data_IF_630177886295
#
_entry.id   IF_630177886295
#
_cell.length_a   1.000
_cell.length_b   1.000
_cell.length_c   1.000
_cell.angle_alpha   90.00
_cell.angle_beta   90.00
_cell.angle_gamma   90.00
#
_symmetry.space_group_name_H-M   'P 1'
#
loop_
_entity.id
_entity.type
_entity.pdbx_description
1 polymer ?
#
# COMPACT_ATOMS: atom_id res chain seq x y z
N UNK A 1 18.47 8.56 -12.83
CA UNK A 1 17.74 8.56 -12.51
C UNK A 1 16.91 9.15 -11.24
N UNK A 2 16.05 10.18 -10.98
CA UNK A 2 15.76 11.48 -9.62
C UNK A 2 14.71 10.29 -9.01
N UNK A 3 14.39 10.17 -7.37
CA UNK A 3 13.68 9.73 -7.12
C UNK A 3 13.06 10.72 -5.71
N UNK A 4 11.37 10.76 -5.98
CA UNK A 4 10.90 11.35 -4.75
C UNK A 4 10.33 10.04 -3.90
N UNK A 5 10.66 10.85 -2.35
CA UNK A 5 10.05 9.84 -1.24
C UNK A 5 8.80 10.61 -1.16
N UNK A 6 7.36 10.15 -0.69
CA UNK A 6 6.77 10.54 -0.04
C UNK A 6 5.91 10.00 1.00
N UNK A 7 5.57 10.76 2.00
CA UNK A 7 5.39 10.13 3.79
C UNK A 7 4.11 10.65 3.70
N UNK A 8 2.67 10.07 4.10
CA UNK A 8 1.85 10.35 4.20
C UNK A 8 1.98 9.73 5.66
N UNK A 9 1.52 10.57 6.01
CA UNK A 9 1.78 10.51 8.29
C UNK A 9 0.39 11.26 8.95
N UNK A 10 -0.37 11.48 10.05
CA UNK A 10 -1.25 11.50 11.13
C UNK A 10 -1.14 11.19 12.45
N UNK A 11 -0.61 12.43 13.13
CA UNK A 11 -0.61 12.18 14.67
C UNK A 11 -0.03 11.23 15.19
N UNK A 12 1.87 10.65 14.31
CA UNK A 12 2.65 10.04 14.33
C UNK A 12 4.25 10.81 14.40
N UNK A 13 4.60 11.84 14.82
CA UNK A 13 5.44 12.34 14.71
C UNK A 13 6.50 11.70 15.24
N UNK A 14 7.07 10.50 16.06
CA UNK A 14 8.26 9.74 16.61
C UNK A 14 8.74 9.06 15.70
N UNK A 15 7.38 8.17 14.95
CA UNK A 15 7.20 7.38 13.46
C UNK A 15 8.01 7.85 12.29
N UNK A 16 7.03 9.21 11.98
CA UNK A 16 7.80 10.38 10.97
C UNK A 16 9.39 10.42 11.08
N UNK A 17 9.34 10.52 12.44
CA UNK A 17 11.11 11.18 12.77
C UNK A 17 11.87 10.13 12.27
N UNK A 18 11.73 8.56 12.83
CA UNK A 18 12.37 7.35 12.71
C UNK A 18 12.55 7.20 11.29
N UNK A 19 11.43 7.10 10.61
CA UNK A 19 11.54 7.14 9.26
C UNK A 19 12.79 7.96 8.45
N UNK A 20 12.54 9.59 8.51
CA UNK A 20 13.53 11.04 8.08
C UNK A 20 15.10 10.03 8.24
N UNK A 21 15.07 9.85 9.94
CA UNK A 21 16.56 9.35 10.26
C UNK A 21 17.04 8.10 9.24
N UNK A 22 16.13 6.95 8.62
CA UNK A 22 16.65 6.31 8.19
C UNK A 22 17.15 6.37 6.63
N UNK A 23 16.15 7.53 6.17
CA UNK A 23 16.52 8.01 5.17
C UNK A 23 17.16 8.89 4.69
N UNK A 24 17.79 9.50 5.65
CA UNK A 24 19.02 10.59 5.57
C UNK A 24 20.53 9.83 5.54
N UNK A 25 20.28 8.27 5.82
CA UNK A 25 21.61 7.43 6.15
C UNK A 25 21.37 6.62 4.74
N UNK A 26 20.72 7.10 3.71
CA UNK A 26 20.27 5.90 2.79
C UNK A 26 21.75 6.85 2.02
N UNK A 27 22.53 5.66 1.35
CA UNK A 27 23.77 5.76 0.26
C UNK A 27 23.58 6.57 -0.90
N UNK A 28 22.35 6.37 -1.06
CA UNK A 28 21.19 7.04 -2.20
C UNK A 28 20.41 7.97 -1.96
N UNK A 29 20.81 9.04 -1.41
CA UNK A 29 19.53 9.91 -1.01
C UNK A 29 18.38 10.21 -1.66
N UNK A 30 17.54 10.28 -1.40
CA UNK A 30 16.27 10.91 -2.64
C UNK A 30 16.49 12.44 -2.75
N UNK A 31 15.93 12.20 -3.80
CA UNK A 31 16.33 14.44 -4.40
C UNK A 31 15.10 15.09 -4.19
N UNK A 32 13.73 14.76 -3.84
CA UNK A 32 12.68 15.08 -3.11
C UNK A 32 12.13 14.45 -2.21
N UNK A 33 11.55 14.84 -0.64
CA UNK A 33 10.99 14.16 -0.32
C UNK A 33 9.61 15.07 -0.11
N UNK A 34 8.59 14.37 0.20
CA UNK A 34 7.16 15.23 0.18
C UNK A 34 6.43 14.36 1.24
N UNK A 35 6.06 15.08 2.62
CA UNK A 35 5.46 15.09 3.79
C UNK A 35 4.20 15.36 3.79
N UNK A 36 3.49 14.46 3.69
CA UNK A 36 1.82 15.09 3.67
C UNK A 36 1.20 14.65 5.37
N UNK A 37 0.98 16.03 6.10
CA UNK A 37 0.67 15.46 7.17
C UNK A 37 -0.83 16.23 7.54
N UNK A 38 -1.49 14.92 7.53
CA UNK A 38 -3.22 15.16 8.26
C UNK A 38 -3.40 15.06 9.60
N UNK A 39 -2.72 15.99 10.13
CA UNK A 39 -2.89 15.81 12.17
C UNK A 39 -3.42 16.92 12.14
N UNK A 40 -3.65 17.04 13.22
CA UNK A 40 -5.10 17.93 14.02
C UNK A 40 -4.47 19.32 13.90
N UNK A 41 -2.76 19.14 14.94
CA UNK A 41 -1.83 19.81 15.36
C UNK A 41 -0.66 19.71 14.73
N UNK A 42 -0.30 21.03 14.04
CA UNK A 42 1.42 21.22 14.15
C UNK A 42 2.39 20.49 14.37
N UNK A 43 2.96 19.51 14.10
CA UNK A 43 4.11 19.05 15.04
C UNK A 43 5.05 20.27 15.09
N UNK A 44 6.08 20.49 16.08
CA UNK A 44 7.05 20.70 16.28
C UNK A 44 7.92 20.55 15.99
N UNK A 45 8.05 18.87 15.09
CA UNK A 45 9.11 18.37 14.71
C UNK A 45 8.95 19.02 13.33
N UNK A 46 8.37 19.89 12.50
CA UNK A 46 8.40 20.26 10.99
C UNK A 46 9.61 21.12 10.52
N UNK A 47 10.09 22.14 11.65
CA UNK A 47 11.26 22.51 11.17
C UNK A 47 12.57 21.90 11.70
N UNK A 48 12.48 20.73 12.44
CA UNK A 48 13.67 19.76 12.81
C UNK A 48 13.86 18.67 11.68
N UNK A 49 12.39 18.17 10.85
CA UNK A 49 12.83 17.86 9.65
C UNK A 49 13.47 18.48 8.58
N UNK A 50 12.54 19.71 8.08
CA UNK A 50 12.96 20.71 7.27
C UNK A 50 14.03 21.01 7.32
N UNK A 51 15.03 20.81 8.19
CA UNK A 51 16.65 21.35 8.60
C UNK A 51 17.08 20.41 8.41
N UNK A 52 17.31 19.40 9.16
CA UNK A 52 17.43 17.79 9.15
C UNK A 52 17.52 17.59 7.27
N UNK A 53 16.83 17.78 6.36
CA UNK A 53 17.08 16.81 4.98
C UNK A 53 17.42 18.18 4.50
N UNK A 54 17.08 19.59 4.62
CA UNK A 54 18.24 20.57 3.93
C UNK A 54 19.91 20.29 3.92
N UNK A 55 19.93 20.34 5.24
CA UNK A 55 21.54 20.10 5.12
C UNK A 55 22.33 19.20 4.49
N UNK A 56 21.45 18.19 4.11
CA UNK A 56 22.07 16.56 3.72
C UNK A 56 21.30 16.98 2.18
N UNK A 57 21.04 18.27 1.50
CA UNK A 57 20.90 18.91 0.30
C UNK A 57 20.12 18.44 0.03
N UNK A 58 18.35 17.87 0.19
CA UNK A 58 17.17 16.79 0.30
C UNK A 58 15.92 17.66 0.15
N UNK A 59 15.79 17.97 -1.03
CA UNK A 59 14.17 18.77 -1.34
C UNK A 59 13.22 18.91 -0.58
N UNK A 60 12.66 19.38 0.16
CA UNK A 60 11.54 18.93 0.69
C UNK A 60 10.81 19.46 0.53
N UNK A 61 9.17 19.04 0.52
CA UNK A 61 7.54 19.81 0.52
C UNK A 61 6.69 19.39 1.57
N UNK A 62 6.60 20.26 2.68
CA UNK A 62 5.84 19.59 4.18
C UNK A 62 4.22 20.37 3.82
N UNK A 63 3.60 19.40 3.62
CA UNK A 63 2.25 19.88 3.39
C UNK A 63 1.40 19.26 4.92
N UNK A 64 0.95 20.39 5.99
CA UNK A 64 0.28 20.10 6.68
C UNK A 64 -1.40 20.34 6.45
N UNK A 65 -2.30 19.85 6.43
CA UNK A 65 -3.30 19.61 5.78
C UNK A 65 -4.29 18.53 6.43
N UNK A 66 -4.94 18.95 7.84
CA UNK A 66 -6.14 18.27 8.14
C UNK A 66 -7.61 18.32 7.65
N UNK A 67 -8.14 18.62 6.20
CA UNK A 67 -8.57 18.48 5.20
C UNK A 67 -8.50 17.00 4.33
N UNK A 68 -7.27 16.99 4.23
CA UNK A 68 -7.03 15.69 3.69
C UNK A 68 -7.30 14.28 4.18
N UNK A 69 -8.19 13.61 4.04
CA UNK A 69 -9.18 12.61 4.55
C UNK A 69 -8.75 11.00 3.94
N UNK A 70 -7.22 10.92 4.67
CA UNK A 70 -6.70 9.20 4.46
C UNK A 70 -5.89 9.07 3.50
N UNK A 71 -5.49 8.23 3.17
CA UNK A 71 -4.41 7.73 2.68
C UNK A 71 -4.20 8.14 1.15
N UNK A 72 -5.45 7.63 0.65
CA UNK A 72 -5.84 7.64 -0.89
C UNK A 72 -5.51 9.20 -1.28
N UNK A 73 -6.04 10.16 -0.74
CA UNK A 73 -6.21 11.94 -1.06
C UNK A 73 -4.63 12.00 -1.16
N UNK A 74 -3.88 11.89 0.24
CA UNK A 74 -2.55 11.96 0.50
C UNK A 74 -1.75 11.71 -0.45
N UNK A 75 -1.45 10.39 -0.66
CA UNK A 75 -0.76 9.67 -1.96
C UNK A 75 -1.29 10.49 -3.56
N UNK A 76 -2.45 11.26 -3.54
CA UNK A 76 -3.01 11.94 -4.98
C UNK A 76 -2.18 13.03 -4.96
N UNK A 77 -2.54 13.55 -3.78
CA UNK A 77 -2.03 15.21 -3.53
C UNK A 77 -0.53 14.99 -3.88
N UNK A 78 0.28 14.31 -3.41
CA UNK A 78 1.70 14.00 -3.85
C UNK A 78 1.98 13.89 -4.69
N UNK A 79 1.38 13.11 -5.91
CA UNK A 79 1.64 13.00 -7.18
C UNK A 79 2.49 14.39 -7.57
N UNK A 80 0.63 15.18 -7.42
CA UNK A 80 1.00 16.42 -8.23
C UNK A 80 1.92 17.35 -7.70
N UNK A 81 3.15 17.23 -6.45
CA UNK A 81 4.31 18.15 -6.04
C UNK A 81 5.29 16.93 -6.59
N UNK A 82 5.41 15.79 -7.06
CA UNK A 82 6.52 15.17 -7.81
C UNK A 82 7.03 15.70 -8.84
N UNK A 83 8.49 16.09 -8.78
CA UNK A 83 9.40 16.61 -9.92
C UNK A 83 10.22 15.26 -10.43
N UNK A 84 10.25 14.39 -9.64
CA UNK A 84 10.85 13.42 -10.28
C UNK A 84 10.62 12.04 -10.92
N UNK A 85 12.15 11.59 -11.49
CA UNK A 85 11.50 9.86 -12.54
C UNK A 85 10.60 9.04 -11.77
N UNK A 86 11.28 8.70 -10.74
CA UNK A 86 10.16 7.75 -9.87
C UNK A 86 9.55 8.46 -8.03
N UNK A 87 8.40 7.78 -8.04
CA UNK A 87 7.95 8.02 -7.02
C UNK A 87 7.92 6.95 -6.25
N UNK A 88 8.17 7.06 -4.90
CA UNK A 88 8.31 5.89 -3.67
C UNK A 88 7.40 6.61 -2.64
N UNK A 89 6.00 5.63 -1.98
CA UNK A 89 5.12 5.66 -1.28
C UNK A 89 5.61 4.90 0.11
N UNK A 90 6.11 5.42 1.24
CA UNK A 90 6.47 4.69 2.27
C UNK A 90 5.48 5.02 3.49
N UNK A 91 4.98 4.40 4.52
CA UNK A 91 4.54 4.27 5.41
C UNK A 91 5.36 4.91 6.87
N UNK A 92 4.83 6.07 7.61
CA UNK A 92 5.58 6.62 8.63
C UNK A 92 6.73 5.66 9.61
N UNK A 93 5.95 4.43 9.64
CA UNK A 93 6.47 3.40 10.60
C UNK A 93 7.48 2.41 10.01
N UNK A 94 7.92 3.23 8.77
CA UNK A 94 9.01 1.73 8.23
C UNK A 94 10.72 2.77 8.55
N UNK A 95 11.26 1.45 8.36
CA UNK A 95 13.16 1.84 8.51
C UNK A 95 13.76 1.27 7.42
N UNK A 96 14.04 2.58 6.50
CA UNK A 96 15.10 1.29 5.27
C UNK A 96 16.51 1.17 5.90
N UNK A 97 17.05 0.39 5.09
CA UNK A 97 18.13 -0.27 5.31
C UNK A 97 19.32 0.41 4.10
N UNK A 98 20.16 0.70 4.48
CA UNK A 98 21.25 1.99 3.79
C UNK A 98 21.64 2.17 2.11
N UNK A 99 20.89 0.97 1.71
CA UNK A 99 20.98 0.92 0.13
C UNK A 99 19.61 0.62 -0.16
N UNK A 100 18.43 0.98 0.81
CA UNK A 100 17.49 0.19 -0.17
C UNK A 100 16.88 1.29 -1.49
N UNK A 101 16.83 2.33 -1.46
CA UNK A 101 17.01 3.27 -2.48
C UNK A 101 17.65 3.38 -3.91
N UNK A 102 18.73 3.00 -3.39
CA UNK A 102 20.25 2.83 -4.43
C UNK A 102 19.84 1.50 -5.09
N UNK A 103 18.90 0.08 -5.00
CA UNK A 103 19.02 -0.76 -5.63
C UNK A 103 17.30 -0.56 -6.04
N UNK A 104 16.47 0.15 -5.28
CA UNK A 104 15.23 0.57 -6.05
C UNK A 104 15.68 1.44 -7.97
N UNK A 105 16.79 1.99 -7.37
CA UNK A 105 16.85 3.34 -8.63
C UNK A 105 17.59 1.83 -9.76
N UNK A 106 18.80 0.95 -9.79
CA UNK A 106 19.23 -0.06 -10.17
C UNK A 106 18.42 -0.79 -10.88
N UNK A 107 17.69 -1.07 -10.45
CA UNK A 107 16.40 -1.95 -10.83
C UNK A 107 15.65 -1.28 -11.78
N UNK A 108 15.25 0.05 -11.69
CA UNK A 108 14.43 0.89 -12.50
C UNK A 108 15.59 1.24 -13.93
N UNK A 109 16.73 1.19 -13.42
CA UNK A 109 17.87 1.63 -14.87
C UNK A 109 17.87 0.43 -15.56
N UNK A 110 18.12 -0.65 -14.75
CA UNK A 110 18.04 -2.33 -15.94
C UNK A 110 16.80 -2.67 -16.06
N UNK A 111 15.70 -2.00 -15.87
CA UNK A 111 14.38 -2.74 -16.27
C UNK A 111 13.32 -1.90 -16.83
N UNK A 112 13.84 -1.22 -18.16
CA UNK A 112 12.13 -0.40 -18.64
C UNK A 112 11.30 -0.46 -18.64
N UNK A 113 10.87 -2.40 -18.63
CA UNK A 113 8.96 -2.19 -18.55
C UNK A 113 8.64 -2.62 -17.25
N UNK A 114 9.62 -2.38 -15.81
CA UNK A 114 9.21 -2.78 -14.60
C UNK A 114 8.18 -1.01 -14.30
N UNK A 115 6.93 -1.19 -14.08
CA UNK A 115 6.42 0.09 -13.83
C UNK A 115 6.41 0.02 -12.05
N UNK A 116 6.34 -0.30 -11.41
CA UNK A 116 6.07 -0.56 -10.03
C UNK A 116 7.06 -1.69 -9.29
N UNK A 117 7.83 -1.14 -8.20
CA UNK A 117 8.89 -2.01 -7.51
C UNK A 117 8.23 -2.29 -5.81
N UNK A 118 8.18 -3.28 -5.26
CA UNK A 118 8.52 -3.34 -3.83
C UNK A 118 9.72 -3.77 -3.36
N UNK A 119 10.40 -3.52 -1.82
CA UNK A 119 11.49 -4.40 -1.24
C UNK A 119 10.59 -5.14 -0.55
N UNK A 120 11.66 -6.00 0.33
CA UNK A 120 11.42 -6.77 0.99
C UNK A 120 11.34 -6.46 1.92
N UNK A 121 10.25 -6.86 3.24
CA UNK A 121 9.85 -6.64 4.99
C UNK A 121 10.82 -7.61 5.82
N UNK A 122 12.06 -7.60 6.38
CA UNK A 122 12.75 -8.69 6.80
C UNK A 122 11.98 -8.69 7.86
N UNK A 123 11.47 -8.21 8.79
CA UNK A 123 10.56 -8.47 10.00
C UNK A 123 9.10 -8.69 9.93
N UNK A 124 8.93 -9.38 8.28
CA UNK A 124 8.18 -9.89 8.28
C UNK A 124 7.07 -11.63 8.56
N UNK A 125 6.37 -11.59 9.42
CA UNK A 125 5.86 -12.82 10.65
C UNK A 125 5.92 -13.79 9.59
N UNK A 126 6.80 -15.11 9.63
CA UNK A 126 6.68 -15.67 9.15
C UNK A 126 4.81 -16.40 9.17
N UNK A 127 4.64 -16.96 8.09
CA UNK A 127 2.94 -17.39 7.91
C UNK A 127 3.19 -18.96 8.40
N UNK A 128 2.47 -19.95 8.90
CA UNK A 128 2.43 -20.89 8.99
C UNK A 128 1.98 -22.02 7.55
N UNK A 129 2.46 -23.10 7.34
CA UNK A 129 1.98 -23.70 5.90
C UNK A 129 0.46 -24.02 5.62
N UNK A 130 -0.20 -23.81 6.52
CA UNK A 130 -1.70 -23.73 6.63
C UNK A 130 -2.25 -22.67 6.20
N UNK A 131 -1.90 -21.58 6.66
CA UNK A 131 -2.26 -20.24 6.78
C UNK A 131 -1.85 -19.91 5.22
N UNK A 132 -0.62 -20.28 4.38
CA UNK A 132 0.02 -20.03 3.31
C UNK A 132 -1.28 -20.44 1.89
N UNK A 133 -1.45 -21.91 2.44
CA UNK A 133 -2.43 -23.32 1.16
C UNK A 133 -3.34 -22.00 1.15
N UNK A 134 -4.00 -21.71 2.67
CA UNK A 134 -5.57 -20.97 2.73
C UNK A 134 -5.40 -19.89 1.97
N UNK A 135 -4.54 -19.28 1.92
CA UNK A 135 -4.10 -17.25 1.26
C UNK A 135 -4.16 -17.98 -0.75
N UNK A 136 -3.19 -19.03 -0.93
CA UNK A 136 -2.90 -19.44 -1.79
C UNK A 136 -4.47 -19.70 -2.80
N UNK A 137 -5.44 -20.36 -2.04
CA UNK A 137 -6.52 -20.80 -2.60
C UNK A 137 -7.99 -19.93 -2.92
N UNK A 138 -7.81 -18.66 -1.73
CA UNK A 138 -8.71 -17.90 -1.78
C UNK A 138 -8.41 -16.81 -2.50
N UNK A 139 -7.13 -16.21 -2.59
CA UNK A 139 -6.89 -14.95 -3.53
C UNK A 139 -6.26 -15.49 -4.94
N UNK A 140 -7.46 -15.61 -5.35
CA UNK A 140 -7.64 -16.10 -6.91
C UNK A 140 -8.14 -14.69 -7.56
N UNK A 141 -8.19 -15.13 -9.41
CA UNK A 141 -8.88 -14.30 -9.98
C UNK A 141 -8.51 -13.04 -9.93
N UNK A 142 -9.38 -12.00 -9.66
CA UNK A 142 -9.19 -10.55 -9.53
C UNK A 142 -8.42 -9.77 -8.77
N UNK A 143 -8.42 -11.06 -7.45
CA UNK A 143 -7.76 -10.36 -5.84
C UNK A 143 -6.37 -11.29 -6.12
N UNK A 144 -6.20 -12.52 -7.15
CA UNK A 144 -4.72 -12.68 -7.13
C UNK A 144 -3.67 -11.88 -6.00
N UNK A 145 -2.74 -12.59 -5.34
CA UNK A 145 -1.76 -11.85 -4.52
C UNK A 145 -0.45 -13.07 -4.07
N UNK A 146 0.57 -12.95 -5.10
CA UNK A 146 1.22 -13.91 -5.10
C UNK A 146 2.21 -13.50 -3.89
N UNK A 147 2.21 -12.37 -3.64
CA UNK A 147 3.26 -12.00 -2.49
C UNK A 147 3.89 -12.89 -1.62
N UNK A 148 2.98 -13.59 -0.78
CA UNK A 148 3.68 -14.56 -0.21
C UNK A 148 4.38 -15.49 -0.71
N UNK A 149 4.43 -16.08 -2.19
CA UNK A 149 5.01 -17.00 -2.80
C UNK A 149 5.72 -16.20 -3.18
N UNK A 150 6.04 -14.82 -3.41
CA UNK A 150 7.48 -14.34 -3.70
C UNK A 150 8.36 -13.89 -2.76
N UNK A 151 7.79 -13.80 -1.12
CA UNK A 151 8.68 -13.89 -0.04
C UNK A 151 9.47 -15.77 0.08
N UNK A 152 8.27 -16.51 -0.24
CA UNK A 152 8.98 -17.53 -0.03
C UNK A 152 10.22 -17.96 -1.14
N UNK A 153 9.77 -17.86 -2.12
CA UNK A 153 10.79 -18.19 -3.28
C UNK A 153 12.50 -17.23 -2.77
N UNK A 154 13.65 -18.64 -2.92
CA UNK A 154 14.72 -18.61 -2.49
C UNK A 154 15.45 -18.19 -3.85
N UNK A 155 15.00 -18.86 -5.36
CA UNK A 155 16.28 -18.63 -6.42
C UNK A 155 16.19 -17.40 -7.14
N UNK A 156 15.18 -16.44 -7.02
CA UNK A 156 15.29 -15.28 -7.87
C UNK A 156 15.49 -13.97 -6.93
N UNK A 157 15.97 -13.05 -7.48
CA UNK A 157 16.12 -11.68 -6.81
C UNK A 157 15.03 -10.94 -7.51
N UNK A 158 14.72 -10.81 -8.56
CA UNK A 158 13.78 -10.09 -8.78
C UNK A 158 12.56 -10.84 -9.19
N UNK A 159 11.12 -10.68 -8.98
CA UNK A 159 9.54 -11.75 -8.63
C UNK A 159 8.74 -10.75 -9.28
N UNK A 160 8.12 -11.39 -10.33
CA UNK A 160 7.18 -10.53 -10.76
C UNK A 160 5.69 -10.43 -9.52
N UNK A 161 4.81 -9.30 -9.81
CA UNK A 161 4.04 -9.44 -8.49
C UNK A 161 2.13 -9.28 -8.98
N UNK A 162 1.35 -9.73 -8.49
CA UNK A 162 0.03 -9.29 -9.20
C UNK A 162 -0.31 -7.96 -8.08
N UNK A 163 0.41 -7.56 -6.71
CA UNK A 163 -0.02 -6.47 -6.32
C UNK A 163 1.25 -5.89 -5.59
N UNK A 164 1.32 -4.93 -5.57
CA UNK A 164 2.28 -3.94 -4.85
C UNK A 164 1.56 -3.43 -3.32
N UNK A 165 2.52 -4.08 -2.42
CA UNK A 165 2.03 -3.10 -0.74
C UNK A 165 2.23 -1.54 -0.93
N UNK A 166 0.83 -0.70 -0.79
CA UNK A 166 0.91 0.73 -1.13
C UNK A 166 1.83 1.18 0.25
N UNK A 167 2.42 1.14 1.05
CA UNK A 167 2.92 1.53 1.96
C UNK A 167 4.52 1.29 2.08
N UNK A 168 4.75 0.86 0.69
CA UNK A 168 6.27 0.40 0.31
C UNK A 168 6.75 0.55 -1.25
N UNK A 169 5.80 1.10 -2.08
CA UNK A 169 5.81 0.69 -3.52
C UNK A 169 6.19 2.37 -3.71
N UNK A 170 7.69 1.69 -4.81
CA UNK A 170 8.12 2.47 -6.31
C UNK A 170 7.76 2.26 -7.16
N UNK A 171 7.12 3.45 -7.84
CA UNK A 171 6.81 3.63 -9.39
C UNK A 171 7.25 4.82 -10.05
N UNK A 172 7.31 4.40 -11.23
CA UNK A 172 7.83 5.48 -12.43
C UNK A 172 6.90 6.32 -12.51
N UNK A 173 6.86 7.57 -12.43
CA UNK A 173 6.45 9.00 -12.29
C UNK A 173 5.22 9.09 -13.85
N UNK A 174 6.47 8.29 -14.09
CA UNK A 174 5.13 8.22 -16.34
C UNK A 174 4.08 7.36 -16.00
N UNK A 175 3.19 6.25 -14.31
CA UNK A 175 1.96 5.63 -14.46
C UNK A 175 1.37 6.46 -14.01
N UNK A 176 1.53 7.85 -13.56
CA UNK A 176 0.14 8.63 -13.10
C UNK A 176 -0.01 9.56 -13.80
N UNK A 177 0.65 9.89 -15.18
CA UNK A 177 0.07 10.16 -16.53
C UNK A 177 -1.11 9.37 -16.94
N UNK A 178 -1.03 8.37 -17.07
CA UNK A 178 -2.12 7.39 -17.33
C UNK A 178 -3.48 6.77 -16.11
N UNK A 179 -2.71 6.92 -14.96
CA UNK A 179 -3.73 6.07 -14.02
C UNK A 179 -3.58 7.11 -12.69
N UNK A 180 -4.47 7.58 -12.14
CA UNK A 180 -4.44 8.32 -11.09
C UNK A 180 -5.05 7.67 -9.57
N UNK A 181 -4.83 7.76 -8.15
CA UNK A 181 -5.23 7.48 -7.36
C UNK A 181 -7.16 7.49 -7.36
N UNK A 182 -7.71 6.26 -6.60
CA UNK A 182 -9.28 6.73 -7.15
C UNK A 182 -9.57 7.28 -5.73
N UNK A 183 -9.75 9.02 -5.62
CA UNK A 183 -9.94 9.32 -4.56
C UNK A 183 -11.97 9.42 -4.46
N UNK A 184 -12.14 9.27 -5.27
CA UNK A 184 -14.16 9.33 -5.24
C UNK A 184 -14.42 8.16 -4.65
N UNK A 185 -13.91 6.88 -4.77
CA UNK A 185 -14.31 5.29 -4.38
C UNK A 185 -14.06 5.46 -2.82
N UNK A 186 -12.29 6.06 -2.73
CA UNK A 186 -11.89 6.04 -1.30
C UNK A 186 -11.73 4.80 -0.86
N UNK A 187 -10.67 3.71 -1.38
CA UNK A 187 -10.33 2.31 -0.94
C UNK A 187 -9.84 2.64 0.47
N UNK A 188 -10.13 2.74 1.86
CA UNK A 188 -9.44 3.22 2.60
C UNK A 188 -8.23 1.95 2.84
N UNK A 189 -8.68 0.36 2.77
CA UNK A 189 -7.74 -0.96 2.96
C UNK A 189 -7.19 -1.59 1.62
N UNK A 190 -8.15 -0.71 0.76
CA UNK A 190 -7.28 -2.53 -0.53
C UNK A 190 -6.51 -1.38 -1.80
N UNK A 191 -6.67 0.36 -1.37
CA UNK A 191 -5.96 1.20 -2.31
C UNK A 191 -5.15 0.74 -3.21
N UNK A 192 -3.95 0.14 -2.46
CA UNK A 192 -2.87 -0.65 -2.91
C UNK A 192 -3.76 -1.94 -4.18
N UNK A 193 -4.51 -2.42 -4.08
CA UNK A 193 -5.00 -3.97 -4.64
C UNK A 193 -5.61 -3.35 -5.78
N UNK A 194 -6.64 -1.99 -6.00
CA UNK A 194 -7.22 -1.37 -6.37
C UNK A 194 -6.64 -0.81 -7.56
N UNK A 195 -5.31 -0.03 -7.49
CA UNK A 195 -4.41 0.65 -8.00
C UNK A 195 -3.79 -0.02 -9.06
N UNK A 196 -3.31 -1.24 -8.20
CA UNK A 196 -2.24 -2.57 -9.04
C UNK A 196 -3.14 -3.00 -10.04
N UNK A 197 -4.30 -3.33 -9.86
CA UNK A 197 -5.46 -3.90 -11.12
C UNK A 197 -5.10 -3.21 -12.23
N UNK A 198 -5.37 -1.77 -12.35
CA UNK A 198 -5.09 -0.75 -12.74
C UNK A 198 -4.36 -1.04 -13.50
N UNK A 199 -3.24 -1.24 -12.98
CA UNK A 199 -1.86 -0.83 -13.75
C UNK A 199 -1.93 -2.30 -14.21
N UNK A 200 -1.96 -3.09 -13.85
CA UNK A 200 -1.64 -4.51 -14.35
C UNK A 200 -2.28 -4.66 -16.01
N UNK A 201 -3.80 -3.84 -16.11
CA UNK A 201 -4.57 -3.79 -17.08
C UNK A 201 -3.78 -3.30 -18.06
N UNK A 202 -3.33 -1.94 -17.82
CA UNK A 202 -2.60 -1.05 -18.58
C UNK A 202 -1.22 -1.37 -19.24
N UNK A 203 0.08 -2.04 -18.10
CA UNK A 203 0.80 -2.33 -18.38
C UNK A 203 1.29 -3.66 -17.23
N UNK A 204 0.80 -4.88 -18.08
CA UNK A 204 0.87 -6.03 -18.06
C UNK A 204 2.36 -6.53 -17.28
N UNK A 205 2.66 -7.53 -16.90
CA UNK A 205 4.17 -8.11 -16.42
C UNK A 205 4.71 -6.67 -15.98
N UNK A 206 4.91 -6.15 -15.20
CA UNK A 206 5.43 -4.37 -14.86
C UNK A 206 5.39 -4.15 -13.54
N UNK A 207 4.55 -5.39 -12.48
CA UNK A 207 4.95 -5.09 -10.92
C UNK A 207 5.85 -6.11 -10.05
N UNK A 208 6.83 -5.82 -9.49
CA UNK A 208 8.24 -6.54 -9.07
C UNK A 208 8.18 -6.73 -7.65
N UNK A 209 8.65 -7.25 -6.83
CA UNK A 209 9.09 -7.57 -5.70
C UNK A 209 10.95 -7.29 -5.79
N UNK A 210 11.80 -6.68 -5.59
CA UNK A 210 13.14 -7.04 -5.40
C UNK A 210 13.68 -7.73 -3.97
N UNK A 211 14.32 -8.58 -3.80
CA UNK A 211 14.45 -9.30 -2.64
C UNK A 211 16.17 -8.32 -2.21
N UNK A 212 16.91 -7.28 -3.21
CA UNK A 212 18.19 -6.62 -2.88
C UNK A 212 17.71 -5.44 -2.06
N UNK A 213 16.27 -4.91 -2.31
CA UNK A 213 15.51 -3.73 -1.71
C UNK A 213 15.23 -4.07 -0.04
N UNK A 214 15.80 -3.74 1.08
CA UNK A 214 16.00 -4.15 2.46
C UNK A 214 14.67 -3.32 3.54
N UNK A 215 13.92 -3.86 4.46
CA UNK A 215 13.24 -2.85 4.78
C UNK A 215 12.43 -3.25 6.14
N UNK A 216 12.14 -2.73 7.56
CA UNK A 216 11.72 -2.60 8.55
C UNK A 216 10.26 -2.08 8.80
N UNK A 217 9.20 -2.64 8.73
CA UNK A 217 7.85 -2.21 9.06
C UNK A 217 7.36 -2.71 10.20
N UNK A 218 7.24 -2.03 11.26
CA UNK A 218 6.76 -1.54 12.24
C UNK A 218 5.36 -1.93 12.69
N UNK A 219 4.38 -1.64 11.90
CA UNK A 219 2.88 -1.88 12.21
C UNK A 219 2.51 -0.66 13.15
N UNK A 220 2.98 0.20 13.68
CA UNK A 220 2.02 1.14 14.71
C UNK A 220 0.68 1.15 15.02
N UNK A 221 0.51 0.39 16.24
CA UNK A 221 -0.81 0.78 16.34
C UNK A 221 -1.56 1.93 16.50
N UNK A 222 -1.04 3.14 16.36
CA UNK A 222 -1.56 4.20 16.59
C UNK A 222 -2.81 4.51 15.55
N UNK A 223 -4.05 5.44 15.35
CA UNK A 223 -4.71 5.14 14.72
C UNK A 223 -5.17 4.61 13.57
N UNK A 224 -5.23 3.25 14.17
CA UNK A 224 -5.65 2.15 13.07
C UNK A 224 -7.43 1.90 13.63
N UNK A 225 -8.18 1.59 12.82
CA UNK A 225 -9.45 1.52 13.23
C UNK A 225 -9.78 0.18 13.64
N UNK A 226 -10.24 -0.26 14.66
CA UNK A 226 -10.45 -1.61 15.29
C UNK A 226 -10.34 -2.48 14.20
N UNK A 227 -10.11 -3.89 14.56
CA UNK A 227 -9.90 -5.27 13.31
C UNK A 227 -11.44 -5.30 13.33
N UNK A 228 -12.54 -5.40 14.17
CA UNK A 228 -13.62 -5.43 13.79
C UNK A 228 -14.37 -4.87 12.92
N UNK A 229 -13.88 -3.17 12.78
CA UNK A 229 -14.31 -2.21 11.27
C UNK A 229 -13.49 -2.75 9.94
N UNK A 230 -12.46 -3.28 10.17
CA UNK A 230 -11.17 -3.55 9.00
C UNK A 230 -12.36 -4.69 8.82
N UNK A 231 -12.78 -5.91 9.06
CA UNK A 231 -13.36 -6.91 8.34
C UNK A 231 -14.51 -6.14 7.76
N UNK A 232 -15.40 -5.83 8.27
CA UNK A 232 -16.52 -4.74 7.57
C UNK A 232 -16.29 -4.13 6.04
N UNK A 233 -15.30 -3.15 6.42
CA UNK A 233 -14.77 -2.10 5.54
C UNK A 233 -14.15 -3.35 4.32
N UNK A 234 -13.10 -3.71 4.67
CA UNK A 234 -12.16 -4.86 3.45
C UNK A 234 -13.64 -5.59 3.25
N UNK A 235 -14.70 -6.59 3.08
CA UNK A 235 -16.07 -6.58 2.36
C UNK A 235 -15.98 -5.95 1.50
N UNK A 236 -17.03 -4.21 1.95
CA UNK A 236 -17.63 -3.57 1.44
C UNK A 236 -16.58 -3.29 0.15
N UNK A 237 -15.06 -2.93 0.22
CA UNK A 237 -14.07 -2.66 -0.73
C UNK A 237 -14.09 -3.65 -1.71
N UNK A 238 -13.84 -5.05 -1.21
CA UNK A 238 -13.49 -5.84 -2.33
C UNK A 238 -14.94 -5.98 -2.99
N UNK A 239 -16.22 -5.57 -2.96
CA UNK A 239 -17.27 -5.55 -3.60
C UNK A 239 -17.55 -4.48 -4.49
N UNK A 240 -16.70 -3.32 -3.77
CA UNK A 240 -16.59 -2.26 -4.96
C UNK A 240 -15.50 -2.74 -5.91
N UNK A 241 -14.29 -2.79 -5.46
CA UNK A 241 -13.54 -3.50 -6.65
C UNK A 241 -13.97 -4.57 -7.59
N UNK A 242 -14.75 -5.64 -7.10
CA UNK A 242 -15.42 -6.32 -8.10
C UNK A 242 -16.28 -5.78 -9.20
N UNK A 243 -17.33 -5.29 -8.48
CA UNK A 243 -18.33 -4.84 -9.53
C UNK A 243 -17.75 -3.26 -10.82
N UNK A 244 -16.67 -3.02 -9.98
CA UNK A 244 -15.74 -2.00 -10.98
C UNK A 244 -15.31 -2.49 -12.01
N UNK A 245 -14.25 -3.80 -11.32
CA UNK A 245 -13.05 -4.49 -12.20
C UNK A 245 -13.39 -5.89 -12.84
N UNK A 246 -14.54 -6.61 -12.34
CA UNK A 246 -14.66 -7.81 -12.52
C UNK A 246 -15.47 -8.09 -13.73
N UNK A 247 -15.34 -8.95 -14.97
CA UNK A 247 -15.85 -9.32 -16.37
C UNK A 247 -17.45 -10.74 -15.50
N UNK A 248 -18.51 -9.67 -16.48
CA UNK A 248 -19.81 -9.78 -16.45
C UNK A 248 -19.60 -11.63 -15.78
N UNK A 249 -18.97 -12.48 -16.51
CA UNK A 249 -18.87 -13.93 -16.69
C UNK A 249 -18.35 -14.05 -15.32
N UNK A 250 -17.35 -13.67 -14.02
CA UNK A 250 -16.73 -14.16 -13.34
C UNK A 250 -16.76 -13.94 -12.59
N UNK A 251 -17.79 -12.80 -12.02
CA UNK A 251 -18.68 -11.84 -10.82
C UNK A 251 -18.49 -12.13 -9.99
N UNK A 252 -20.01 -13.47 -10.47
CA UNK A 252 -20.46 -14.11 -9.28
C UNK A 252 -19.27 -15.41 -8.42
N UNK A 253 -18.21 -16.09 -9.85
CA UNK A 253 -17.29 -16.61 -8.85
C UNK A 253 -16.40 -15.55 -7.96
N UNK A 254 -16.36 -14.92 -8.15
CA UNK A 254 -15.35 -13.41 -7.46
C UNK A 254 -15.83 -13.14 -5.86
N UNK A 255 -17.43 -13.17 -6.29
CA UNK A 255 -18.22 -12.66 -5.13
C UNK A 255 -18.11 -13.87 -3.50
N UNK A 256 -18.20 -14.93 -4.30
CA UNK A 256 -18.07 -16.43 -3.46
C UNK A 256 -17.04 -16.68 -2.94
N UNK A 257 -16.20 -15.99 -3.90
CA UNK A 257 -14.56 -16.60 -3.04
C UNK A 257 -14.28 -15.43 -1.83
N UNK A 258 -14.74 -14.23 -2.21
CA UNK A 258 -14.27 -12.90 -1.30
C UNK A 258 -14.98 -13.25 -0.16
N UNK A 259 -16.42 -14.00 -0.39
CA UNK A 259 -16.76 -14.28 0.85
C UNK A 259 -16.78 -15.06 1.72
N UNK A 260 -16.12 -16.42 1.02
CA UNK A 260 -15.58 -17.30 1.79
C UNK A 260 -14.60 -17.22 2.33
N UNK A 261 -13.43 -16.57 2.08
CA UNK A 261 -12.34 -15.98 2.58
C UNK A 261 -12.53 -15.13 3.59
N UNK A 262 -14.01 -14.03 3.50
CA UNK A 262 -14.12 -13.26 4.26
C UNK A 262 -14.62 -13.92 5.64
N UNK A 263 -15.24 -14.58 5.45
CA UNK A 263 -16.39 -15.95 6.54
C UNK A 263 -15.23 -16.06 7.32
N UNK A 264 -14.04 -17.27 7.04
CA UNK A 264 -12.80 -17.99 7.32
C UNK A 264 -12.48 -17.13 7.79
N UNK A 265 -11.80 -15.95 7.61
CA UNK A 265 -11.14 -15.08 8.36
C UNK A 265 -11.71 -14.50 9.24
N UNK A 266 -12.84 -14.20 9.56
CA UNK A 266 -13.87 -13.41 10.39
C UNK A 266 -14.27 -14.67 11.79
N UNK A 267 -14.40 -15.88 11.27
CA UNK A 267 -14.62 -17.17 12.00
C UNK A 267 -12.97 -17.41 13.10
N UNK A 268 -11.94 -17.29 12.18
CA UNK A 268 -10.85 -17.77 12.94
C UNK A 268 -10.29 -15.87 13.74
N UNK A 269 -10.63 -14.89 13.12
CA UNK A 269 -10.78 -13.88 14.50
C UNK A 269 -11.12 -14.20 15.93
N UNK A 270 -12.98 -14.52 15.51
CA UNK A 270 -14.23 -14.61 16.38
C UNK A 270 -13.21 -15.80 17.40
N UNK A 271 -12.76 -16.76 16.97
CA UNK A 271 -12.08 -17.48 17.85
C UNK A 271 -11.03 -16.83 18.71
N UNK A 272 -10.26 -16.70 17.89
CA UNK A 272 -8.84 -16.24 18.27
C UNK A 272 -8.80 -15.17 19.12
N UNK A 273 -9.95 -14.27 19.11
CA UNK A 273 -9.98 -12.75 20.66
C UNK A 273 -11.90 -13.32 20.87
N UNK A 274 -12.23 -14.61 20.99
CA UNK A 274 -13.26 -14.75 21.85
C UNK A 274 -14.92 -13.66 21.68
N UNK A 275 -14.64 -13.55 20.72
CA UNK A 275 -15.65 -12.24 20.45
C UNK A 275 -16.20 -12.26 18.69
N UNK A 276 -17.56 -12.48 19.17
CA UNK A 276 -18.53 -12.58 18.13
C UNK A 276 -18.83 -11.27 17.09
N UNK A 277 -18.33 -10.49 17.56
CA UNK A 277 -18.55 -9.11 16.64
C UNK A 277 -18.20 -9.11 15.80
N UNK A 278 -16.93 -10.09 15.34
CA UNK A 278 -16.07 -10.37 13.93
C UNK A 278 -17.05 -10.94 12.76
N UNK A 279 -17.99 -11.47 13.36
CA UNK A 279 -19.24 -12.63 12.29
C UNK A 279 -20.10 -11.81 11.89
N UNK A 280 -20.80 -10.55 13.30
CA UNK A 280 -21.89 -9.98 12.70
C UNK A 280 -21.01 -8.41 11.96
N UNK A 281 -19.85 -8.28 11.66
CA UNK A 281 -19.29 -7.37 10.69
C UNK A 281 -19.02 -7.83 9.76
N UNK A 282 -18.66 -9.26 9.40
CA UNK A 282 -19.04 -9.98 8.06
C UNK A 282 -20.32 -9.65 7.42
N UNK A 283 -21.22 -9.79 8.59
CA UNK A 283 -23.07 -10.12 8.06
C UNK A 283 -22.87 -8.20 7.43
N UNK A 284 -23.00 -7.44 8.78
CA UNK A 284 -22.81 -5.68 8.46
C UNK A 284 -22.34 -5.69 6.76
N UNK A 285 -20.96 -5.92 6.53
CA UNK A 285 -20.14 -5.79 5.64
C UNK A 285 -20.76 -6.56 3.80
N UNK A 286 -20.71 -7.77 4.55
CA UNK A 286 -21.95 -8.58 3.19
C UNK A 286 -23.28 -7.99 3.15
N UNK A 287 -23.93 -6.95 3.82
CA UNK A 287 -25.29 -6.46 3.54
C UNK A 287 -25.04 -5.10 2.78
N UNK A 288 -23.88 -4.23 3.43
CA UNK A 288 -23.51 -3.01 2.82
C UNK A 288 -23.32 -3.13 1.46
N UNK A 289 -22.12 -3.96 0.97
CA UNK A 289 -21.29 -4.38 0.06
C UNK A 289 -22.58 -5.32 -1.19
N UNK A 290 -23.63 -5.95 -0.93
CA UNK A 290 -24.68 -6.14 -2.08
C UNK A 290 -25.09 -5.13 -2.67
N UNK A 291 -25.50 -4.14 -1.74
CA UNK A 291 -26.18 -2.91 -2.09
C UNK A 291 -25.71 -1.78 -3.32
N UNK A 292 -24.59 -1.84 -3.24
CA UNK A 292 -23.78 -0.85 -3.98
C UNK A 292 -24.50 -0.99 -4.91
N UNK A 293 -24.59 -0.24 -5.86
CA UNK A 293 -24.66 -0.05 -7.29
C UNK A 293 -23.61 0.25 -8.29
N UNK A 294 -23.45 -0.21 -9.50
CA UNK A 294 -22.42 -0.49 -10.37
C UNK A 294 -22.47 1.19 -10.75
N UNK A 295 -23.43 2.36 -11.08
CA UNK A 295 -23.71 3.17 -11.40
C UNK A 295 -22.86 4.76 -10.53
N UNK A 296 -22.51 4.28 -9.06
CA UNK A 296 -21.95 4.59 -8.23
C UNK A 296 -20.12 4.33 -8.22
N UNK A 297 -19.70 3.56 -9.22
CA UNK A 297 -18.60 3.19 -9.43
C UNK A 297 -17.98 4.06 -10.28
N UNK A 298 -18.32 4.23 -11.75
CA UNK A 298 -18.05 4.61 -13.08
C UNK A 298 -17.41 6.09 -13.20
N UNK A 299 -17.16 6.63 -12.65
CA UNK A 299 -16.38 7.70 -12.27
C UNK A 299 -15.13 7.85 -12.37
#
# INVERSE_FOLDING_TARGET
MTISVVIPTKNRPRELFNFINSLIKQSRKPDQVIVVDQSKNKFCSKTKIEKKLLEKKINISYIHDESINGLVEAKASSVRLNKCDIISFFDDDIVLTPNYLKNIELVFQKNNHICGLNGLILNNPKQSFLKYLFFEITHVGIFRDNRNKAYRNKSENLIELDILSGGLSSWRAKVFNKIQFDTINKFHGMEDVEFSIRVRKIFPKSLYLTKNSHLYHYHSASNRKSEIKRVENDIIEGFKILKKHSNNNFLLLNIILLLINSLLHSTFLSVKYKNLFFISSFIKGFIKGAKIKNDNLDN
#
